data_IF_467135622512
#
_entry.id   IF_467135622512
#
_cell.length_a   1.000
_cell.length_b   1.000
_cell.length_c   1.000
_cell.angle_alpha   90.00
_cell.angle_beta   90.00
_cell.angle_gamma   90.00
#
_symmetry.space_group_name_H-M   'P 1'
#
loop_
_entity.id
_entity.type
_entity.pdbx_description
1 polymer ?
#
# COMPACT_ATOMS: atom_id res chain seq x y z
N UNK A 1 -9.49 -12.95 -5.78
CA UNK A 1 -8.44 -12.99 -7.31
C UNK A 1 -8.21 -10.91 -6.77
N UNK A 2 -6.87 -10.69 -6.25
CA UNK A 2 -6.57 -9.43 -6.79
C UNK A 2 -5.89 -9.23 -7.73
N UNK A 3 -5.63 -8.14 -8.83
CA UNK A 3 -4.68 -8.02 -9.56
C UNK A 3 -5.04 -9.08 -10.52
N UNK A 4 -3.66 -8.68 -12.13
CA UNK A 4 -3.80 -9.51 -13.17
C UNK A 4 -2.87 -10.48 -13.54
N UNK A 5 -3.24 -11.45 -13.22
CA UNK A 5 -1.47 -12.33 -13.27
C UNK A 5 -1.38 -12.09 -14.86
N UNK A 6 -1.73 -11.92 -16.01
CA UNK A 6 -1.74 -12.10 -17.38
C UNK A 6 -0.52 -10.83 -17.55
N UNK A 7 -0.24 -9.90 -17.07
CA UNK A 7 0.49 -8.83 -16.82
C UNK A 7 1.80 -8.86 -16.69
N UNK A 8 2.42 -8.03 -17.24
CA UNK A 8 3.85 -7.86 -17.13
C UNK A 8 4.16 -6.98 -15.84
N UNK A 9 3.01 -6.31 -15.35
CA UNK A 9 3.64 -5.40 -13.96
C UNK A 9 2.45 -4.94 -13.46
N UNK A 10 2.57 -5.21 -12.16
CA UNK A 10 1.69 -4.71 -11.36
C UNK A 10 0.30 -3.36 -12.02
N UNK A 11 -0.66 -3.48 -11.70
CA UNK A 11 -1.71 -2.27 -12.39
C UNK A 11 -1.05 -1.07 -11.42
N UNK A 12 -0.96 -0.22 -12.28
CA UNK A 12 -0.49 1.36 -12.04
C UNK A 12 0.90 1.81 -11.38
N UNK A 13 1.66 0.73 -11.57
CA UNK A 13 3.08 0.42 -11.49
C UNK A 13 3.54 1.83 -11.76
N UNK A 14 4.40 2.60 -10.67
CA UNK A 14 5.21 3.93 -11.07
C UNK A 14 6.02 3.66 -10.12
N UNK A 15 7.34 4.55 -10.86
CA UNK A 15 8.65 5.19 -9.93
C UNK A 15 8.84 6.31 -9.83
N UNK A 16 9.61 6.41 -8.59
CA UNK A 16 9.81 8.15 -8.52
C UNK A 16 11.14 7.89 -7.82
N UNK A 17 12.83 8.04 -8.93
CA UNK A 17 13.36 8.29 -8.10
C UNK A 17 14.26 9.64 -8.11
N UNK A 18 14.27 10.34 -7.12
CA UNK A 18 14.58 11.95 -6.70
C UNK A 18 16.29 11.96 -6.03
N UNK A 19 16.64 12.87 -5.88
CA UNK A 19 18.02 12.68 -4.76
C UNK A 19 17.55 12.44 -3.83
N UNK A 20 16.70 12.66 -2.95
CA UNK A 20 16.28 12.48 -1.47
C UNK A 20 15.86 11.45 -0.96
N UNK A 21 15.13 10.72 -1.91
CA UNK A 21 14.18 9.30 -1.80
C UNK A 21 13.81 8.73 -3.40
N UNK A 22 13.89 7.44 -2.76
CA UNK A 22 13.42 6.50 -4.08
C UNK A 22 12.27 5.22 -3.16
N UNK A 23 11.25 5.60 -4.57
CA UNK A 23 9.95 4.48 -4.04
C UNK A 23 9.24 4.08 -5.46
N UNK A 24 8.47 3.38 -5.47
CA UNK A 24 7.41 2.50 -6.06
C UNK A 24 6.17 2.76 -5.75
N UNK A 25 5.31 2.32 -6.67
CA UNK A 25 4.03 2.16 -6.24
C UNK A 25 3.19 1.73 -7.33
N UNK A 26 2.38 0.95 -7.02
CA UNK A 26 1.05 -0.15 -7.29
C UNK A 26 -0.35 -0.26 -6.52
N UNK A 27 -0.91 -1.29 -7.77
CA UNK A 27 -2.00 -1.95 -6.76
C UNK A 27 -0.98 -3.11 -6.43
N UNK A 28 -2.20 -4.30 -6.24
CA UNK A 28 -1.44 -5.79 -5.90
C UNK A 28 -1.00 -6.50 -6.58
N UNK A 29 0.39 -6.60 -6.85
CA UNK A 29 1.09 -7.35 -7.52
C UNK A 29 1.12 -9.30 -7.33
N UNK A 30 1.28 -9.76 -8.67
CA UNK A 30 1.80 -11.15 -7.94
C UNK A 30 3.08 -11.46 -7.83
N UNK A 31 3.54 -12.52 -7.20
CA UNK A 31 5.08 -13.02 -6.64
C UNK A 31 6.21 -13.15 -8.58
N UNK A 32 5.63 -13.34 -9.33
CA UNK A 32 6.00 -12.86 -10.58
C UNK A 32 6.57 -11.98 -10.90
N UNK A 33 5.40 -10.85 -10.52
CA UNK A 33 5.50 -9.51 -11.02
C UNK A 33 6.70 -8.36 -10.29
N UNK A 34 6.84 -9.05 -9.24
CA UNK A 34 7.60 -8.61 -7.86
C UNK A 34 8.59 -8.67 -8.06
N UNK A 35 9.41 -10.27 -8.28
CA UNK A 35 10.56 -10.90 -8.91
C UNK A 35 10.91 -9.90 -10.37
N UNK A 36 10.13 -9.67 -11.26
CA UNK A 36 10.24 -9.17 -12.05
C UNK A 36 10.74 -7.48 -12.03
N UNK A 37 10.04 -6.71 -11.08
CA UNK A 37 10.42 -5.13 -10.43
C UNK A 37 12.39 -5.58 -9.89
N UNK A 38 12.22 -6.55 -8.95
CA UNK A 38 13.12 -6.66 -8.13
C UNK A 38 14.65 -6.81 -8.88
N UNK A 39 14.40 -7.90 -10.06
CA UNK A 39 15.66 -7.72 -11.12
C UNK A 39 16.21 -6.89 -11.64
N UNK A 40 15.17 -5.52 -11.78
CA UNK A 40 15.56 -4.44 -12.30
C UNK A 40 16.68 -3.42 -11.84
N UNK A 41 16.24 -3.57 -10.08
CA UNK A 41 17.06 -2.68 -9.41
C UNK A 41 18.17 -3.45 -8.33
N UNK A 42 19.34 -3.15 -8.12
CA UNK A 42 20.33 -2.76 -7.52
C UNK A 42 20.46 -2.36 -6.62
N UNK A 43 19.53 -2.16 -5.65
CA UNK A 43 19.24 -1.58 -4.28
C UNK A 43 18.41 -2.44 -3.03
N UNK A 44 18.68 -2.03 -2.09
CA UNK A 44 17.83 -2.94 -0.86
C UNK A 44 16.35 -2.13 -1.15
N UNK A 45 15.06 -2.95 -1.48
CA UNK A 45 13.50 -2.72 -1.06
C UNK A 45 13.14 -3.01 0.18
N UNK A 46 12.08 -2.00 0.41
CA UNK A 46 11.35 -2.95 1.54
C UNK A 46 9.90 -2.45 0.60
N UNK A 47 9.20 -3.38 0.93
CA UNK A 47 7.41 -3.52 0.65
C UNK A 47 6.40 -2.71 1.66
N UNK A 48 6.03 -1.53 1.36
CA UNK A 48 5.48 -1.27 2.50
C UNK A 48 3.97 -1.21 1.69
N UNK A 49 3.50 -2.45 2.64
CA UNK A 49 2.05 -2.99 2.52
C UNK A 49 0.64 -2.23 2.80
N UNK A 50 0.00 -1.53 2.81
CA UNK A 50 -1.22 -0.94 2.95
C UNK A 50 -2.22 -0.94 2.91
N UNK A 51 -2.29 -2.54 3.47
CA UNK A 51 -3.69 -3.50 3.19
C UNK A 51 -4.13 -4.09 4.60
N UNK A 52 -4.73 -3.15 5.22
CA UNK A 52 -5.87 -3.33 6.38
C UNK A 52 -6.64 -5.38 6.02
N UNK A 53 -7.23 -4.83 5.23
CA UNK A 53 -7.34 -6.52 4.48
C UNK A 53 -7.05 -7.56 4.73
N UNK A 54 -7.71 -8.84 5.21
CA UNK A 54 -6.76 -9.94 5.32
C UNK A 54 -6.76 -10.40 4.04
N UNK A 55 -5.13 -10.89 3.67
CA UNK A 55 -4.84 -11.42 2.08
C UNK A 55 -3.06 -12.22 2.36
N UNK A 56 -3.23 -12.40 1.19
CA UNK A 56 -1.44 -13.24 0.66
C UNK A 56 -1.55 -13.83 -0.48
N UNK A 57 -0.97 -14.87 -0.85
CA UNK A 57 -0.98 -15.13 -1.99
C UNK A 57 -1.04 -17.24 -2.33
N UNK A 58 -1.50 -17.71 -3.11
CA UNK A 58 -1.79 -19.23 -3.35
C UNK A 58 -1.29 -19.36 -4.61
N UNK A 59 -0.77 -19.95 -4.76
CA UNK A 59 -0.28 -20.67 -6.64
C UNK A 59 0.57 -19.30 -7.57
N UNK A 60 0.79 -18.58 -6.35
CA UNK A 60 1.11 -17.01 -7.46
C UNK A 60 0.30 -16.28 -7.41
N UNK A 61 -1.01 -16.69 -7.01
CA UNK A 61 -2.24 -15.68 -7.35
C UNK A 61 -2.33 -14.90 -5.90
N UNK A 62 -2.35 -13.68 -6.42
CA UNK A 62 -2.93 -12.95 -5.27
C UNK A 62 -4.32 -12.60 -4.99
N UNK A 63 -4.75 -12.75 -3.02
CA UNK A 63 -6.23 -13.22 -3.04
C UNK A 63 -6.26 -12.33 -2.05
N UNK A 64 -7.31 -11.67 -1.51
CA UNK A 64 -7.58 -11.05 -0.24
C UNK A 64 -9.57 -11.95 0.52
N UNK A 65 -9.78 -11.85 1.58
CA UNK A 65 -10.98 -12.12 1.84
C UNK A 65 -11.79 -10.64 2.05
N UNK A 66 -12.41 -10.74 0.87
CA UNK A 66 -13.22 -9.21 0.79
C UNK A 66 -14.87 -9.76 1.01
N UNK A 67 -14.82 -8.62 1.83
CA UNK A 67 -16.90 -8.29 1.79
C UNK A 67 -16.89 -6.75 1.93
N UNK A 68 -18.18 -6.46 2.69
CA UNK A 68 -18.43 -5.20 1.89
C UNK A 68 -17.24 -3.86 2.23
N UNK A 69 -17.46 -3.31 1.29
CA UNK A 69 -16.28 -2.10 1.14
C UNK A 69 -14.87 -2.58 1.16
N UNK A 70 -14.40 -4.02 0.89
CA UNK A 70 -13.26 -4.38 1.51
C UNK A 70 -12.22 -3.99 3.30
N UNK A 71 -13.44 -3.93 4.06
CA UNK A 71 -14.04 -3.65 5.59
C UNK A 71 -13.89 -4.84 6.53
N UNK A 72 -13.80 -5.98 6.27
CA UNK A 72 -14.02 -7.16 6.91
C UNK A 72 -13.03 -7.28 8.59
N UNK A 73 -12.05 -6.10 8.19
CA UNK A 73 -11.34 -6.13 9.64
C UNK A 73 -11.17 -4.57 10.15
N UNK A 74 -12.46 -3.66 9.61
CA UNK A 74 -12.85 -2.80 10.75
C UNK A 74 -12.98 -2.83 12.09
N UNK A 75 -12.94 -1.96 12.73
CA UNK A 75 -13.10 -2.08 14.40
C UNK A 75 -12.14 -3.12 15.49
N UNK A 76 -11.73 -4.16 14.37
CA UNK A 76 -10.51 -4.99 14.83
C UNK A 76 -9.09 -4.45 15.16
N UNK A 77 -8.59 -5.14 16.54
CA UNK A 77 -7.13 -4.37 16.59
C UNK A 77 -6.27 -5.06 15.58
N UNK A 78 -5.11 -4.59 15.76
CA UNK A 78 -4.13 -5.01 14.72
C UNK A 78 -3.85 -6.70 14.94
N UNK A 79 -3.23 -7.14 15.95
CA UNK A 79 -2.91 -8.09 16.63
C UNK A 79 -4.10 -9.50 16.39
N UNK A 80 -5.19 -8.54 16.20
CA UNK A 80 -6.72 -9.71 16.07
C UNK A 80 -6.77 -10.01 14.65
N UNK A 81 -5.98 -8.95 13.65
CA UNK A 81 -6.11 -8.66 12.24
C UNK A 81 -4.49 -10.19 11.52
N UNK A 82 -4.19 -9.58 12.60
CA UNK A 82 -2.46 -11.03 12.29
C UNK A 82 -3.08 -12.14 12.45
N UNK A 83 -3.41 -12.50 13.48
CA UNK A 83 -3.67 -13.71 13.84
C UNK A 83 -5.19 -14.29 12.69
N UNK A 84 -5.94 -13.45 12.67
CA UNK A 84 -7.00 -14.05 11.79
C UNK A 84 -6.66 -14.06 10.42
N UNK A 85 -5.62 -13.40 9.38
CA UNK A 85 -5.18 -13.80 8.73
C UNK A 85 -4.39 -14.44 8.48
N UNK A 86 -3.43 -14.79 9.01
CA UNK A 86 -2.67 -15.99 9.66
C UNK A 86 -3.37 -17.17 9.63
N UNK A 87 -4.45 -17.74 10.20
CA UNK A 87 -5.37 -18.55 10.42
C UNK A 87 -6.16 -18.57 8.80
N UNK A 88 -6.61 -17.66 8.53
CA UNK A 88 -7.51 -18.13 7.03
C UNK A 88 -6.17 -18.41 5.95
N UNK A 89 -5.27 -18.28 5.74
CA UNK A 89 -4.10 -18.77 5.19
C UNK A 89 -3.46 -19.96 5.52
N UNK A 90 -3.79 -20.59 6.79
CA UNK A 90 -3.67 -21.91 7.32
C UNK A 90 -4.22 -22.66 6.96
N UNK A 91 -5.61 -22.35 6.82
CA UNK A 91 -7.00 -23.31 7.02
C UNK A 91 -6.70 -23.98 5.32
N UNK A 92 -6.55 -22.40 4.22
CA UNK A 92 -6.27 -22.78 2.97
C UNK A 92 -5.42 -23.59 2.70
N UNK A 93 -4.21 -23.71 3.04
CA UNK A 93 -3.02 -24.73 3.05
C UNK A 93 -3.22 -25.82 3.40
N UNK A 94 -4.26 -26.05 4.03
CA UNK A 94 -5.05 -27.50 4.54
C UNK A 94 -6.17 -27.59 3.61
N UNK A 95 -6.60 -26.89 2.94
CA UNK A 95 -7.76 -27.49 2.11
C UNK A 95 -7.28 -28.50 0.22
N UNK A 96 -8.35 -29.17 -0.02
CA UNK A 96 -7.36 -30.36 -0.99
C UNK A 96 -7.88 -29.34 -2.34
N UNK A 97 -9.07 -28.16 -2.40
CA UNK A 97 -9.68 -27.48 -3.52
C UNK A 97 -9.97 -25.96 -2.80
N UNK A 98 -9.67 -25.21 -3.19
CA UNK A 98 -10.35 -23.59 -3.37
C UNK A 98 -11.01 -23.15 -4.65
N UNK A 99 -12.12 -22.29 -4.55
CA UNK A 99 -13.01 -21.38 -5.21
C UNK A 99 -12.28 -19.85 -5.42
N UNK A 100 -11.51 -19.40 -6.19
CA UNK A 100 -11.61 -18.46 -6.04
C UNK A 100 -12.25 -17.41 -7.16
N UNK A 101 -13.01 -16.54 -6.63
CA UNK A 101 -14.02 -15.31 -7.55
C UNK A 101 -12.92 -14.32 -7.77
N UNK A 102 -12.79 -13.65 -8.89
CA UNK A 102 -12.68 -12.15 -9.79
C UNK A 102 -14.12 -11.23 -8.97
N UNK A 103 -13.24 -10.22 -8.49
CA UNK A 103 -14.42 -9.18 -8.13
C UNK A 103 -14.84 -8.37 -8.96
N UNK A 104 -16.36 -8.04 -8.87
CA UNK A 104 -18.02 -7.88 -9.34
C UNK A 104 -17.12 -6.93 -10.44
N UNK A 105 -16.29 -6.16 -10.48
CA UNK A 105 -15.74 -5.27 -11.62
C UNK A 105 -15.32 -5.62 -12.23
N UNK A 106 -14.94 -7.05 -12.44
CA UNK A 106 -14.03 -7.87 -13.23
C UNK A 106 -14.60 -9.40 -13.71
N UNK A 107 -16.09 -9.57 -12.93
CA UNK A 107 -16.45 -10.81 -13.45
C UNK A 107 -17.17 -11.07 -14.67
N UNK A 108 -17.61 -9.53 -15.22
CA UNK A 108 -18.08 -9.91 -17.17
C UNK A 108 -17.11 -10.88 -18.05
N UNK A 109 -15.73 -10.99 -16.99
CA UNK A 109 -14.85 -11.08 -17.37
C UNK A 109 -13.65 -12.39 -17.24
N UNK A 110 -14.20 -12.69 -16.47
CA UNK A 110 -13.43 -13.84 -15.73
C UNK A 110 -14.76 -14.89 -15.04
N UNK A 111 -13.98 -16.35 -15.27
CA UNK A 111 -15.00 -17.23 -14.39
C UNK A 111 -14.61 -17.86 -13.18
N UNK A 112 -15.04 -18.05 -12.15
CA UNK A 112 -14.59 -18.90 -11.04
C UNK A 112 -13.36 -19.22 -11.55
N UNK A 113 -12.13 -19.37 -10.94
CA UNK A 113 -11.02 -20.64 -10.68
C UNK A 113 -11.13 -21.20 -9.69
N UNK A 114 -11.39 -22.46 -10.05
CA UNK A 114 -10.98 -23.77 -8.70
C UNK A 114 -9.81 -24.35 -8.98
N UNK A 115 -8.80 -24.49 -7.66
CA UNK A 115 -7.82 -24.85 -7.65
C UNK A 115 -7.31 -25.49 -6.69
N UNK A 116 -6.28 -26.26 -6.55
CA UNK A 116 -5.67 -26.99 -5.41
C UNK A 116 -4.55 -25.87 -4.82
N UNK A 117 -4.71 -25.59 -3.33
CA UNK A 117 -3.24 -24.59 -2.88
C UNK A 117 -2.09 -25.41 -2.58
N UNK A 118 -1.15 -25.14 -3.74
CA UNK A 118 -0.01 -26.04 -3.32
C UNK A 118 1.54 -25.21 -2.73
N UNK A 119 1.05 -24.19 -3.08
CA UNK A 119 1.80 -22.97 -1.86
C UNK A 119 0.59 -21.78 -1.64
N UNK A 120 0.89 -22.13 -0.32
CA UNK A 120 -0.01 -20.60 0.42
C UNK A 120 0.93 -19.30 0.90
N UNK A 121 1.10 -18.16 1.09
CA UNK A 121 1.92 -17.49 1.69
C UNK A 121 1.21 -16.24 2.25
N UNK A 122 1.90 -15.80 3.26
CA UNK A 122 1.65 -14.60 3.50
C UNK A 122 2.47 -13.27 2.52
N UNK A 123 2.24 -12.57 2.55
CA UNK A 123 3.35 -11.35 2.14
C UNK A 123 4.17 -11.11 2.86
N UNK A 124 4.22 -10.96 4.44
CA UNK A 124 5.59 -10.98 5.02
C UNK A 124 6.61 -12.27 4.21
N UNK A 125 5.87 -13.28 4.30
CA UNK A 125 6.78 -14.55 4.10
C UNK A 125 7.39 -14.48 2.86
N UNK A 126 6.28 -14.22 1.58
CA UNK A 126 7.13 -13.99 0.16
C UNK A 126 8.61 -12.67 0.39
N UNK A 127 8.18 -11.64 1.09
CA UNK A 127 9.52 -10.63 1.32
C UNK A 127 10.55 -11.17 1.95
N UNK A 128 10.34 -12.14 2.98
CA UNK A 128 11.50 -12.96 3.74
C UNK A 128 12.31 -14.03 2.59
N UNK A 129 11.34 -14.81 1.80
CA UNK A 129 11.61 -15.81 0.86
C UNK A 129 12.48 -14.97 -0.16
N UNK A 130 12.22 -13.64 -0.51
CA UNK A 130 13.09 -12.45 -1.72
C UNK A 130 14.42 -12.29 -0.85
N UNK A 131 14.27 -12.06 0.24
CA UNK A 131 15.49 -11.71 0.70
C UNK A 131 15.31 -10.27 0.47
N UNK A 132 14.14 -9.52 0.78
CA UNK A 132 13.99 -8.24 1.17
C UNK A 132 13.08 -7.73 2.17
N UNK A 133 12.49 -6.16 2.76
CA UNK A 133 12.31 -6.24 3.75
C UNK A 133 10.39 -5.80 3.48
N UNK A 134 9.89 -5.90 4.34
CA UNK A 134 8.68 -5.79 4.66
C UNK A 134 8.22 -5.35 6.54
N UNK A 135 7.17 -3.90 5.78
CA UNK A 135 6.44 -3.37 6.57
C UNK A 135 5.21 -3.04 6.17
N UNK A 136 4.21 -3.58 7.38
CA UNK A 136 2.88 -3.26 6.88
C UNK A 136 2.50 -2.52 8.21
N UNK A 137 1.52 -1.26 7.52
CA UNK A 137 0.42 -0.38 7.82
C UNK A 137 -1.13 -0.39 7.36
N UNK A 138 -2.00 -0.90 8.36
CA UNK A 138 -3.23 -1.16 8.79
C UNK A 138 -4.36 0.70 8.24
N UNK A 139 -4.41 0.15 7.02
CA UNK A 139 -5.07 1.40 6.62
C UNK A 139 -6.51 0.56 5.60
N UNK A 140 -7.81 1.16 6.10
CA UNK A 140 -9.04 0.44 5.67
C UNK A 140 -8.88 1.00 4.63
N UNK A 141 -9.82 0.32 3.21
CA UNK A 141 -9.71 0.96 1.84
C UNK A 141 -10.62 2.39 1.89
N UNK A 142 -10.04 3.43 0.89
CA UNK A 142 -11.02 4.67 0.86
C UNK A 142 -10.41 5.30 2.54
N UNK A 143 -10.60 4.99 3.19
CA UNK A 143 -10.16 5.93 4.68
C UNK A 143 -8.78 6.37 4.68
N UNK A 144 -8.39 7.81 5.72
CA UNK A 144 -7.50 8.39 5.59
C UNK A 144 -6.41 7.33 6.39
N UNK A 145 -5.19 6.86 6.40
CA UNK A 145 -4.38 6.57 7.72
C UNK A 145 -5.18 7.15 9.08
N UNK A 146 -5.01 6.15 10.21
CA UNK A 146 -5.01 6.24 11.92
C UNK A 146 -4.18 6.94 11.97
N UNK A 147 -4.32 8.53 13.19
CA UNK A 147 -2.82 8.77 13.35
C UNK A 147 -1.93 7.88 14.24
N UNK A 148 -2.04 6.48 14.89
CA UNK A 148 -1.16 5.74 15.47
C UNK A 148 -0.34 5.22 14.20
N UNK A 149 -0.75 4.90 13.16
CA UNK A 149 -0.21 4.35 12.07
C UNK A 149 0.46 5.06 11.60
N UNK A 150 -0.08 6.79 11.23
CA UNK A 150 0.50 7.93 10.93
C UNK A 150 1.97 7.97 11.55
N UNK A 151 2.28 8.06 13.13
CA UNK A 151 3.20 7.99 13.86
C UNK A 151 4.13 6.82 13.96
N UNK A 152 3.96 5.57 13.61
CA UNK A 152 4.60 4.96 12.97
C UNK A 152 5.30 4.97 11.77
N UNK A 153 4.52 5.22 10.53
CA UNK A 153 5.25 5.43 9.55
C UNK A 153 6.23 6.68 9.74
N UNK A 154 6.07 7.09 10.24
CA UNK A 154 7.26 8.57 10.66
C UNK A 154 8.84 8.11 11.30
N UNK A 155 8.24 6.72 12.41
CA UNK A 155 9.35 6.22 12.74
C UNK A 155 10.32 5.47 11.83
N UNK A 156 9.07 4.62 11.32
CA UNK A 156 9.97 3.93 9.99
C UNK A 156 10.54 4.98 8.87
N UNK A 157 9.84 5.77 8.26
CA UNK A 157 10.91 6.34 7.44
C UNK A 157 11.95 7.54 7.99
N UNK A 158 12.24 7.29 9.36
CA UNK A 158 13.41 7.69 10.09
C UNK A 158 14.67 6.78 10.48
N UNK A 159 14.12 4.97 10.66
CA UNK A 159 14.98 4.69 10.34
C UNK A 159 15.33 3.35 9.31
N UNK A 160 14.82 3.90 8.40
CA UNK A 160 15.38 3.26 6.55
C UNK A 160 16.76 4.21 6.64
N UNK A 161 17.63 2.80 5.74
CA UNK A 161 18.57 2.93 5.59
C UNK A 161 18.78 3.77 4.12
N UNK A 162 19.80 4.52 4.18
CA UNK A 162 20.37 5.40 2.87
C UNK A 162 20.07 4.41 1.37
N UNK A 163 19.52 4.85 0.21
CA UNK A 163 19.53 4.00 -0.83
C UNK A 163 18.37 3.46 -0.87
N UNK A 164 17.76 3.17 0.60
CA UNK A 164 16.56 1.57 0.02
C UNK A 164 15.57 2.49 -0.77
N UNK A 165 14.75 1.46 -1.89
CA UNK A 165 13.45 1.66 -2.20
C UNK A 165 12.13 1.40 -1.41
N UNK A 166 11.67 2.32 -1.48
CA UNK A 166 9.84 2.06 -0.93
C UNK A 166 9.32 1.56 -1.54
N UNK A 167 8.71 0.61 -2.00
CA UNK A 167 7.31 0.05 -2.30
C UNK A 167 6.19 -0.15 -2.18
N UNK A 168 5.62 1.31 -2.06
CA UNK A 168 3.82 0.95 -1.75
C UNK A 168 3.50 0.56 -2.30
N UNK A 169 2.07 -0.04 -2.01
CA UNK A 169 1.15 -0.89 -2.85
C UNK A 169 0.04 -0.93 -1.71
N UNK A 170 -1.42 -1.01 -2.30
CA UNK A 170 -2.38 -1.51 -1.61
C UNK A 170 -2.83 -2.61 -2.62
N UNK A 171 -4.41 -2.68 -2.55
CA UNK A 171 -5.17 -3.34 -3.59
C UNK A 171 -5.19 -3.04 -4.99
N UNK A 172 -5.24 -0.99 -4.84
CA UNK A 172 -5.51 -0.69 -6.51
C UNK A 172 -4.47 0.05 -6.73
N UNK A 173 -3.67 0.40 -5.88
CA UNK A 173 -2.49 1.46 -6.47
C UNK A 173 -2.96 2.64 -6.25
N UNK A 174 -3.94 3.43 -5.71
CA UNK A 174 -4.10 4.74 -5.50
C UNK A 174 -4.48 5.23 -4.45
N UNK A 175 -5.09 4.93 -3.86
CA UNK A 175 -5.24 5.94 -2.33
C UNK A 175 -4.76 5.96 -1.64
N UNK A 176 -4.91 5.07 -0.97
CA UNK A 176 -3.52 4.46 0.27
C UNK A 176 -2.25 4.65 -0.66
N UNK A 177 -2.07 4.05 -1.61
CA UNK A 177 -0.90 4.40 -1.89
C UNK A 177 0.23 5.79 -2.32
N UNK A 178 -1.22 6.10 -2.79
CA UNK A 178 -0.70 7.65 -3.37
C UNK A 178 -0.59 8.16 -2.27
N UNK A 179 -1.45 8.39 -1.00
CA UNK A 179 -1.61 8.98 0.18
C UNK A 179 -0.08 9.04 0.99
N UNK A 180 0.79 7.66 1.06
CA UNK A 180 1.59 7.05 1.89
C UNK A 180 2.88 7.44 1.10
N UNK A 181 2.92 7.66 -0.43
CA UNK A 181 3.79 8.30 -1.42
C UNK A 181 4.59 9.88 -0.99
N UNK A 182 2.95 10.23 -1.01
CA UNK A 182 2.99 11.74 -0.38
C UNK A 182 3.32 12.10 0.91
N UNK A 183 3.08 11.07 1.54
CA UNK A 183 3.50 11.55 3.15
C UNK A 183 5.29 11.19 3.28
N UNK A 184 5.79 10.25 2.60
CA UNK A 184 6.90 10.06 2.24
C UNK A 184 8.01 11.17 1.82
N UNK A 185 7.15 12.18 0.54
CA UNK A 185 8.26 12.90 -0.33
C UNK A 185 8.14 13.99 1.59
N UNK A 186 6.84 14.17 1.77
CA UNK A 186 6.82 15.43 3.17
C UNK A 186 7.98 15.04 4.05
N UNK A 187 8.13 14.19 4.32
CA UNK A 187 9.37 13.90 5.35
C UNK A 187 10.75 13.63 4.62
N UNK A 188 10.33 13.02 3.75
CA UNK A 188 12.44 13.31 2.84
C UNK A 188 12.35 14.47 1.88
N UNK A 189 11.75 15.40 1.36
CA UNK A 189 11.94 16.37 0.99
C UNK A 189 11.33 17.53 1.47
N UNK A 190 11.52 18.44 2.90
CA UNK A 190 10.97 19.26 3.78
C UNK A 190 11.49 21.08 3.15
N UNK A 191 11.89 20.85 1.83
CA UNK A 191 11.76 21.93 1.37
C UNK A 191 10.64 22.40 0.01
N UNK A 192 10.05 21.11 -0.13
CA UNK A 192 9.24 21.89 -1.40
C UNK A 192 8.01 22.06 -0.65
N UNK A 193 6.83 22.23 -1.84
CA UNK A 193 5.48 22.61 -1.39
C UNK A 193 4.91 21.63 -1.68
N UNK A 194 3.45 21.52 -0.67
CA UNK A 194 2.65 20.42 -1.24
C UNK A 194 1.92 20.20 -2.26
N UNK A 195 2.05 21.34 -3.18
CA UNK A 195 1.12 21.66 -4.19
C UNK A 195 2.60 21.01 -5.61
N UNK A 196 3.55 21.31 -5.46
CA UNK A 196 4.65 20.66 -6.28
C UNK A 196 4.49 18.88 -5.96
N UNK A 197 4.97 18.70 -4.56
CA UNK A 197 4.36 17.05 -4.10
C UNK A 197 3.39 16.14 -4.58
N UNK A 198 1.84 16.91 -4.54
CA UNK A 198 0.79 16.56 -5.69
C UNK A 198 1.07 16.61 -7.14
N UNK A 199 1.67 17.89 -7.48
CA UNK A 199 1.18 17.86 -8.70
C UNK A 199 2.51 16.17 -9.97
N UNK A 200 3.08 16.15 -9.13
CA UNK A 200 4.49 15.27 -9.47
C UNK A 200 3.73 14.00 -9.12
N UNK A 201 3.00 13.55 -7.94
CA UNK A 201 2.61 12.09 -7.62
C UNK A 201 1.45 12.20 -8.73
N UNK A 202 1.30 13.41 -9.33
CA UNK A 202 -0.12 12.74 -10.75
C UNK A 202 0.47 12.57 -11.94
N UNK A 203 1.68 13.05 -12.22
CA UNK A 203 2.47 12.65 -13.04
C UNK A 203 2.89 11.72 -13.38
N UNK A 204 3.67 11.12 -11.98
CA UNK A 204 3.64 9.91 -12.07
C UNK A 204 2.78 8.59 -12.04
N UNK A 205 1.57 9.23 -12.47
CA UNK A 205 0.53 8.19 -12.51
C UNK A 205 -0.29 7.89 -11.54
N UNK A 206 -0.36 8.55 -10.12
CA UNK A 206 -0.77 8.41 -9.08
C UNK A 206 -2.34 9.04 -9.04
N UNK A 207 -2.78 8.89 -7.84
CA UNK A 207 -4.18 9.54 -7.81
C UNK A 207 -4.05 10.94 -7.69
N UNK A 208 -5.25 11.61 -8.36
CA UNK A 208 -5.02 13.09 -7.76
C UNK A 208 -6.08 13.15 -6.21
N UNK A 209 -5.29 13.32 -5.28
CA UNK A 209 -6.11 13.21 -4.39
C UNK A 209 -6.83 14.73 -3.46
N UNK A 210 -6.39 15.83 -4.68
CA UNK A 210 -7.52 16.93 -4.53
C UNK A 210 -8.77 16.68 -5.39
N UNK A 211 -8.70 16.42 -6.20
CA UNK A 211 -9.71 15.65 -7.03
C UNK A 211 -10.66 14.85 -5.97
N UNK A 212 -12.18 15.32 -5.60
CA UNK A 212 -13.10 14.75 -4.53
C UNK A 212 -14.21 13.65 -5.43
N UNK A 213 -14.56 12.57 -4.98
CA UNK A 213 -15.89 11.93 -5.39
C UNK A 213 -16.89 12.41 -5.85
N UNK A 214 -17.62 12.39 -6.24
CA UNK A 214 -19.17 13.02 -6.02
C UNK A 214 -19.61 13.32 -5.02
N UNK A 215 -20.17 13.80 -4.53
CA UNK A 215 -20.66 14.37 -2.94
C UNK A 215 -21.67 12.96 -2.16
N UNK A 216 -22.59 12.63 -3.41
CA UNK A 216 -23.84 11.17 -2.95
C UNK A 216 -22.45 9.81 -2.92
N UNK A 217 -21.28 10.30 -2.84
CA UNK A 217 -20.72 9.10 -2.61
C UNK A 217 -20.21 8.46 -1.34
N UNK A 218 -20.40 7.83 -0.92
CA UNK A 218 -20.07 7.41 0.76
C UNK A 218 -18.34 7.63 0.75
N UNK A 219 -17.81 7.41 -0.65
CA UNK A 219 -16.14 7.74 0.26
C UNK A 219 -16.04 9.41 0.06
N UNK A 220 -16.82 10.08 -0.38
CA UNK A 220 -16.83 11.94 -0.40
C UNK A 220 -15.86 12.20 1.19
N UNK A 221 -16.60 11.71 2.20
CA UNK A 221 -16.15 12.56 3.15
C UNK A 221 -14.68 11.76 3.93
N UNK A 222 -14.71 10.49 3.32
CA UNK A 222 -13.48 9.64 3.80
C UNK A 222 -12.33 10.72 2.72
N UNK A 223 -12.74 10.79 1.58
CA UNK A 223 -11.08 11.81 0.55
C UNK A 223 -11.17 12.99 1.14
N UNK A 224 -12.13 13.89 1.71
CA UNK A 224 -11.74 15.06 2.15
C UNK A 224 -10.98 14.96 3.61
N UNK A 225 -11.65 13.85 4.77
CA UNK A 225 -10.53 13.95 5.62
C UNK A 225 -9.37 13.27 5.12
N UNK A 226 -8.71 12.23 4.10
CA UNK A 226 -7.48 11.96 4.28
C UNK A 226 -7.04 13.42 3.55
N UNK A 227 -7.15 14.07 2.87
CA UNK A 227 -6.71 15.82 1.87
C UNK A 227 -6.37 16.18 3.29
N UNK A 228 -7.27 16.25 4.39
CA UNK A 228 -7.13 17.08 5.56
C UNK A 228 -6.11 16.54 6.37
N UNK A 229 -5.92 15.13 6.69
CA UNK A 229 -4.45 14.57 7.24
C UNK A 229 -3.42 14.94 6.70
N UNK A 230 -3.03 14.49 4.85
CA UNK A 230 -2.15 15.39 4.54
C UNK A 230 -1.40 16.97 4.96
N UNK A 231 -2.30 18.02 4.77
CA UNK A 231 -2.64 18.90 5.09
C UNK A 231 -2.00 19.23 6.34
N UNK A 232 -2.66 18.99 7.18
CA UNK A 232 -1.82 19.13 8.66
C UNK A 232 -0.79 18.63 9.17
N UNK A 233 -0.75 17.27 8.23
CA UNK A 233 0.77 16.32 8.29
C UNK A 233 1.56 17.65 7.71
N UNK A 234 1.47 18.21 6.52
CA UNK A 234 2.99 18.99 5.96
C UNK A 234 2.72 19.87 6.53
N UNK A 235 1.86 20.75 7.39
CA UNK A 235 1.77 21.69 7.92
C UNK A 235 2.51 21.72 9.27
N UNK A 236 2.55 20.46 9.91
CA UNK A 236 3.27 19.95 11.41
C UNK A 236 4.71 20.16 10.82
N UNK A 237 5.01 19.42 9.68
CA UNK A 237 6.62 18.73 9.46
C UNK A 237 7.40 20.77 9.24
N UNK A 238 6.92 21.64 8.81
CA UNK A 238 7.10 23.18 8.51
C UNK A 238 7.13 23.62 9.69
N UNK A 239 6.03 23.39 10.54
CA UNK A 239 6.42 23.93 12.41
C UNK A 239 7.67 23.57 13.01
N UNK A 240 7.95 21.56 13.11
CA UNK A 240 9.05 21.61 13.55
C UNK A 240 10.00 22.07 13.07
N UNK A 241 10.26 22.02 11.56
CA UNK A 241 11.59 22.48 10.99
C UNK A 241 12.03 24.11 11.27
N UNK A 242 10.93 24.84 11.39
CA UNK A 242 11.16 26.25 11.95
C UNK A 242 11.55 26.62 13.69
N UNK A 243 11.11 25.61 14.30
CA UNK A 243 11.48 25.64 15.62
C UNK A 243 12.68 25.21 15.60
N UNK A 244 12.93 23.99 14.98
CA UNK A 244 14.57 23.30 14.91
C UNK A 244 15.51 24.14 14.49
N UNK A 245 15.08 25.04 13.57
CA UNK A 245 15.98 26.17 13.02
C UNK A 245 16.28 27.66 13.87
N UNK A 246 15.23 27.64 14.71
CA UNK A 246 15.04 28.51 15.91
C UNK A 246 16.13 28.87 17.03
N UNK A 247 16.06 27.29 17.30
CA UNK A 247 16.67 26.45 18.77
C UNK A 247 18.44 26.36 18.05
N UNK A 248 18.84 26.33 17.03
CA UNK A 248 20.32 26.40 16.78
C UNK A 248 20.85 27.72 16.11
N UNK A 249 19.99 29.33 16.31
CA UNK A 249 20.75 29.91 16.19
C UNK A 249 20.53 30.94 17.71
#
# INVERSE_FOLDING_TARGET
MDGNPKATLPKRFRSINHSDFRMMGSGQFTPSQLIKILNKLNAPVIIVDLRAESHGFINDIPVSWYGHRNWDNQNKSISRIEFEERDLLNQVSQTSKITLTPLRKEADKYSQTILKPLSVLSEAQLASKLGIGYQRFYVLDHAPPEQSELNKFIQFVHSIPKDTWLYFHCRGGQGRTTTFMVLYEILKAPNRSLNEIFADQVHAGGKDLKRMPPQSSYKYELAKERLAVIERFYESQITQKSINHQARK
#
